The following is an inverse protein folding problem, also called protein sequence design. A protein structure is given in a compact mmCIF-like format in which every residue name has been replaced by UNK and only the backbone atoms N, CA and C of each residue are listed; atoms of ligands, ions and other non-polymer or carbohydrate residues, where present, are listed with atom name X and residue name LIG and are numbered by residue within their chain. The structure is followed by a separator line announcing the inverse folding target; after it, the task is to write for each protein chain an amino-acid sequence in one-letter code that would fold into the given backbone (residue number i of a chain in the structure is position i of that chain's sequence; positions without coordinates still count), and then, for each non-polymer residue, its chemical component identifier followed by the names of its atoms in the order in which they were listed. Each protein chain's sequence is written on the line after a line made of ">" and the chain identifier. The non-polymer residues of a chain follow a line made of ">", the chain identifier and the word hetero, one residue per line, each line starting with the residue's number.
data_IF_939062077900
#
_entry.id   IF_939062077900
#
_cell.length_a   1.000
_cell.length_b   1.000
_cell.length_c   1.000
_cell.angle_alpha   90.00
_cell.angle_beta   90.00
_cell.angle_gamma   90.00
#
_symmetry.space_group_name_H-M   'P 1'
#
loop_
_entity.id
_entity.type
_entity.pdbx_description
1 polymer ?
#
# COMPACT_ATOMS: atom_id res chain seq x y z
N UNK A 1 37.14 0.34 -13.59
CA UNK A 1 35.44 1.30 -13.53
C UNK A 1 35.32 2.37 -14.37
N UNK A 2 36.14 2.85 -15.03
CA UNK A 2 35.56 4.24 -15.48
C UNK A 2 35.69 4.02 -17.33
N UNK A 3 36.23 3.09 -18.04
CA UNK A 3 36.57 3.23 -18.95
C UNK A 3 35.22 3.16 -20.22
N UNK A 4 33.68 2.72 -19.60
CA UNK A 4 33.05 2.85 -20.69
C UNK A 4 31.85 3.91 -20.48
N UNK A 5 31.84 5.11 -19.52
CA UNK A 5 31.32 5.84 -19.17
C UNK A 5 31.73 7.19 -20.56
N UNK A 6 30.97 7.77 -20.99
CA UNK A 6 31.84 8.89 -21.59
C UNK A 6 32.54 9.97 -20.50
N UNK A 7 33.72 10.37 -20.44
CA UNK A 7 34.51 11.48 -19.41
C UNK A 7 33.43 12.65 -19.05
N UNK A 8 32.53 12.77 -19.92
CA UNK A 8 31.31 13.74 -19.59
C UNK A 8 30.18 13.43 -18.45
N UNK A 9 30.41 12.07 -18.59
CA UNK A 9 28.87 11.46 -18.05
C UNK A 9 29.20 11.32 -16.02
N UNK A 10 28.37 11.36 -15.17
CA UNK A 10 28.21 11.11 -13.97
C UNK A 10 27.28 10.03 -13.20
N UNK A 11 27.95 8.89 -12.92
CA UNK A 11 27.12 8.19 -11.93
C UNK A 11 26.10 8.97 -10.87
N UNK A 12 24.66 8.85 -10.74
CA UNK A 12 23.76 9.20 -9.92
C UNK A 12 23.40 8.20 -9.10
N UNK A 13 23.34 6.72 -9.30
CA UNK A 13 23.36 5.70 -8.66
C UNK A 13 23.93 4.38 -9.31
N UNK A 14 24.40 3.52 -8.61
CA UNK A 14 24.49 2.32 -8.48
C UNK A 14 23.86 1.30 -7.82
N UNK A 15 22.40 0.38 -8.51
CA UNK A 15 22.10 -1.20 -7.60
C UNK A 15 22.41 -2.25 -7.96
N UNK A 16 22.72 -2.86 -7.22
CA UNK A 16 23.03 -4.24 -7.80
C UNK A 16 22.14 -5.24 -7.65
N UNK A 17 21.36 -5.48 -8.65
CA UNK A 17 20.73 -6.99 -9.10
C UNK A 17 21.06 -8.36 -8.61
N UNK A 18 19.81 -8.68 -8.41
CA UNK A 18 19.89 -10.62 -8.40
C UNK A 18 20.38 -10.91 -10.06
N UNK A 19 21.19 -12.11 -9.79
CA UNK A 19 21.57 -12.68 -11.54
C UNK A 19 21.16 -14.42 -11.36
N UNK A 20 21.20 -14.61 -12.42
CA UNK A 20 20.74 -16.43 -12.55
C UNK A 20 22.22 -16.75 -12.52
N UNK A 21 23.18 -16.03 -12.62
CA UNK A 21 24.73 -16.67 -13.11
C UNK A 21 25.64 -15.80 -11.75
N UNK A 22 25.90 -16.81 -11.06
CA UNK A 22 26.99 -16.78 -9.78
C UNK A 22 28.19 -15.92 -10.05
N UNK A 23 28.75 -16.44 -11.04
CA UNK A 23 30.14 -15.67 -11.24
C UNK A 23 29.80 -14.23 -12.15
N UNK A 24 28.50 -14.05 -12.56
CA UNK A 24 28.51 -11.90 -12.74
C UNK A 24 27.71 -11.58 -11.78
N UNK A 25 28.44 -10.45 -11.58
CA UNK A 25 27.49 -9.44 -10.89
C UNK A 25 26.96 -8.37 -11.47
N UNK A 26 25.69 -8.14 -11.61
CA UNK A 26 24.26 -7.48 -12.47
C UNK A 26 24.64 -5.88 -11.36
N UNK A 27 24.32 -4.71 -12.57
CA UNK A 27 24.20 -3.77 -11.75
C UNK A 27 22.99 -2.49 -12.55
N UNK A 28 22.13 -2.23 -11.83
CA UNK A 28 21.25 -0.94 -12.82
C UNK A 28 22.22 0.33 -12.02
N UNK A 29 22.34 1.32 -13.36
CA UNK A 29 22.98 2.44 -13.29
C UNK A 29 22.43 3.88 -13.40
N UNK A 30 21.99 4.81 -12.63
CA UNK A 30 21.36 5.64 -13.27
C UNK A 30 22.56 6.94 -13.75
N UNK A 31 22.63 7.39 -15.15
CA UNK A 31 23.65 8.10 -15.54
C UNK A 31 23.24 9.03 -15.86
N UNK A 32 23.76 10.66 -15.57
CA UNK A 32 23.15 11.89 -15.96
C UNK A 32 24.23 12.52 -16.70
N UNK A 33 24.16 13.29 -17.59
CA UNK A 33 25.04 14.03 -18.64
C UNK A 33 24.36 15.52 -18.34
N UNK A 34 24.95 16.57 -18.20
CA UNK A 34 24.87 17.96 -18.55
C UNK A 34 24.33 18.14 -20.16
N UNK A 35 23.22 18.51 -20.44
CA UNK A 35 23.26 18.91 -21.79
C UNK A 35 23.42 20.56 -22.72
N UNK A 36 23.34 19.85 -24.12
CA UNK A 36 23.11 21.39 -24.34
C UNK A 36 22.59 22.55 -23.92
N UNK A 37 21.78 22.84 -22.79
CA UNK A 37 21.56 24.05 -22.15
C UNK A 37 21.55 23.68 -20.83
N UNK A 38 22.50 23.28 -20.39
CA UNK A 38 22.52 23.30 -18.91
C UNK A 38 21.74 22.54 -17.89
N UNK A 39 20.72 21.83 -19.17
CA UNK A 39 19.83 20.91 -18.27
C UNK A 39 20.10 19.23 -18.08
N UNK A 40 19.99 18.98 -16.53
CA UNK A 40 20.33 17.26 -16.16
C UNK A 40 19.65 16.69 -16.83
N UNK A 41 20.19 15.94 -17.93
CA UNK A 41 19.64 14.66 -19.17
C UNK A 41 20.18 13.20 -18.05
N UNK A 42 19.09 12.19 -18.14
CA UNK A 42 19.55 11.01 -16.80
C UNK A 42 19.17 10.05 -18.18
N UNK A 43 19.62 8.61 -18.27
CA UNK A 43 19.77 7.41 -18.51
C UNK A 43 19.98 5.77 -17.57
N UNK A 44 19.23 5.31 -17.68
CA UNK A 44 19.08 3.88 -17.21
C UNK A 44 20.37 3.03 -17.70
N UNK A 45 21.37 2.14 -17.58
CA UNK A 45 21.83 1.39 -17.79
C UNK A 45 22.11 0.10 -17.11
N UNK A 46 22.41 -1.25 -17.77
CA UNK A 46 22.37 -2.31 -17.24
C UNK A 46 23.69 -2.49 -17.88
N UNK A 47 24.41 -2.76 -16.89
CA UNK A 47 26.01 -3.42 -16.29
C UNK A 47 26.16 -4.55 -15.85
N UNK A 48 26.77 -5.79 -16.47
CA UNK A 48 27.46 -6.59 -16.13
C UNK A 48 28.66 -6.79 -15.90
N UNK A 49 29.52 -7.19 -14.39
CA UNK A 49 30.46 -7.20 -14.32
C UNK A 49 31.04 -8.64 -14.26
N UNK A 50 32.19 -9.18 -14.54
CA UNK A 50 32.91 -10.46 -14.59
C UNK A 50 34.58 -10.48 -14.17
N UNK A 51 34.70 -11.07 -12.79
CA UNK A 51 35.90 -10.85 -12.42
C UNK A 51 37.33 -11.20 -13.02
N UNK A 52 36.95 -12.20 -14.10
CA UNK A 52 38.01 -12.45 -15.04
C UNK A 52 37.94 -11.58 -16.64
N UNK A 53 37.21 -10.80 -17.12
CA UNK A 53 37.06 -10.09 -18.01
C UNK A 53 36.89 -8.64 -17.80
N UNK A 54 36.98 -7.74 -19.06
CA UNK A 54 36.85 -6.48 -19.11
C UNK A 54 35.22 -6.56 -19.13
N UNK A 55 34.93 -5.18 -18.72
CA UNK A 55 33.61 -4.79 -18.83
C UNK A 55 32.17 -5.07 -20.08
N UNK A 56 31.35 -4.97 -19.68
CA UNK A 56 30.72 -5.13 -20.76
C UNK A 56 29.38 -4.75 -20.29
N UNK A 57 28.50 -3.90 -21.15
CA UNK A 57 27.40 -2.84 -21.20
C UNK A 57 26.22 -3.76 -21.81
N UNK A 58 25.40 -4.18 -21.55
CA UNK A 58 24.16 -4.71 -21.34
C UNK A 58 22.91 -4.67 -21.56
N UNK A 59 22.12 -3.31 -21.64
CA UNK A 59 21.28 -2.79 -21.76
C UNK A 59 21.48 -0.68 -21.96
N UNK A 60 21.19 -0.19 -22.54
CA UNK A 60 20.56 1.43 -22.57
C UNK A 60 19.58 1.38 -22.37
N UNK A 61 18.98 1.75 -21.37
CA UNK A 61 17.71 2.53 -21.10
C UNK A 61 17.37 3.75 -21.56
N UNK A 62 16.82 4.72 -22.35
CA UNK A 62 16.29 5.63 -22.39
C UNK A 62 15.45 6.06 -21.14
N UNK A 63 15.63 6.77 -20.57
CA UNK A 63 14.13 7.02 -19.69
C UNK A 63 13.60 8.27 -19.95
N UNK A 64 12.57 7.76 -21.43
CA UNK A 64 11.34 8.28 -21.83
C UNK A 64 10.82 6.74 -21.65
N UNK A 65 9.62 6.97 -21.38
CA UNK A 65 8.36 5.77 -20.74
C UNK A 65 9.03 4.36 -20.42
N UNK A 66 9.31 5.04 -18.88
CA UNK A 66 8.26 4.39 -17.97
C UNK A 66 7.28 4.55 -18.30
N UNK A 67 6.38 3.56 -18.94
CA UNK A 67 5.31 3.47 -19.45
C UNK A 67 5.61 3.54 -21.40
N UNK A 68 5.37 3.13 -22.43
CA UNK A 68 5.24 2.45 -23.28
C UNK A 68 6.49 3.19 -24.94
N UNK A 69 7.84 1.68 -24.24
CA UNK A 69 8.44 1.71 -25.26
C UNK A 69 8.67 0.08 -25.07
N UNK A 70 8.28 -1.06 -25.96
CA UNK A 70 7.83 -1.87 -26.16
C UNK A 70 9.16 -2.95 -24.78
N UNK A 71 9.43 -3.09 -23.91
CA UNK A 71 10.30 -3.75 -23.16
C UNK A 71 10.15 -3.43 -21.49
N UNK A 72 9.22 -4.35 -21.17
CA UNK A 72 9.04 -4.14 -19.60
C UNK A 72 10.47 -4.76 -18.63
N UNK A 73 11.61 -4.02 -18.30
CA UNK A 73 12.39 -4.97 -17.61
C UNK A 73 12.11 -4.89 -16.19
N UNK A 74 12.13 -6.28 -15.37
CA UNK A 74 11.94 -6.43 -14.08
C UNK A 74 13.36 -6.58 -13.35
N UNK A 75 13.54 -5.67 -12.47
CA UNK A 75 14.96 -5.40 -11.62
C UNK A 75 14.71 -5.96 -10.35
N UNK A 76 15.19 -6.74 -10.15
CA UNK A 76 15.31 -7.51 -9.07
C UNK A 76 16.21 -6.81 -8.01
N UNK A 77 16.59 -5.59 -7.28
CA UNK A 77 17.48 -5.18 -6.27
C UNK A 77 17.57 -6.40 -5.26
N UNK A 78 19.28 -6.40 -5.02
CA UNK A 78 19.22 -7.37 -3.50
C UNK A 78 19.13 -7.30 -2.35
N UNK A 79 18.26 -6.02 -2.04
CA UNK A 79 17.67 -5.77 -1.18
C UNK A 79 16.74 -4.15 -1.12
N UNK A 80 15.47 -4.10 0.04
CA UNK A 80 14.71 -3.15 -0.11
C UNK A 80 15.13 -1.99 0.23
N UNK A 81 16.02 -1.37 1.08
CA UNK A 81 17.12 -0.52 0.44
C UNK A 81 17.35 -0.37 -0.91
N UNK A 82 18.04 -0.82 -1.43
CA UNK A 82 18.74 -0.69 -2.79
C UNK A 82 17.34 -0.25 -3.84
N UNK A 83 16.29 -0.92 -3.40
CA UNK A 83 14.97 -1.17 -4.40
C UNK A 83 14.30 0.13 -4.06
N UNK A 84 14.25 1.00 -2.51
CA UNK A 84 13.93 2.46 -2.23
C UNK A 84 14.70 3.73 -3.20
N UNK A 85 16.02 3.37 -3.00
CA UNK A 85 16.99 4.36 -3.84
C UNK A 85 17.32 4.25 -5.26
N UNK A 86 16.68 3.09 -5.68
CA UNK A 86 16.49 3.29 -7.09
C UNK A 86 15.27 4.14 -7.48
N UNK A 87 14.16 3.56 -6.68
CA UNK A 87 12.93 4.27 -6.84
C UNK A 87 12.94 5.60 -7.02
N UNK A 88 13.42 6.09 -6.39
CA UNK A 88 13.19 7.86 -5.68
C UNK A 88 14.46 8.22 -6.84
N UNK A 89 15.92 7.56 -7.39
CA UNK A 89 16.24 8.09 -8.81
C UNK A 89 15.40 8.21 -9.51
N UNK A 90 15.24 7.12 -9.85
CA UNK A 90 14.63 6.89 -11.39
C UNK A 90 13.09 8.06 -11.18
N UNK A 91 12.01 8.18 -10.34
CA UNK A 91 11.25 8.93 -9.95
C UNK A 91 11.43 10.57 -10.38
N UNK A 92 12.48 11.03 -9.50
CA UNK A 92 13.92 12.14 -9.69
C UNK A 92 14.15 12.09 -11.45
N UNK A 93 14.52 11.18 -11.65
CA UNK A 93 14.90 11.22 -13.29
C UNK A 93 13.50 11.71 -14.65
N UNK A 94 12.42 10.94 -13.83
CA UNK A 94 11.19 10.90 -14.81
C UNK A 94 10.98 12.25 -14.67
N UNK A 95 10.81 12.50 -13.49
CA UNK A 95 10.28 13.96 -13.21
C UNK A 95 11.05 15.43 -13.62
N UNK A 96 12.15 15.31 -13.73
CA UNK A 96 13.23 15.94 -14.90
C UNK A 96 12.59 16.07 -16.32
N UNK A 97 12.62 14.59 -16.52
CA UNK A 97 12.41 14.47 -18.16
C UNK A 97 11.14 14.87 -18.50
N UNK A 98 9.98 14.78 -18.04
CA UNK A 98 8.58 15.57 -17.76
C UNK A 98 8.48 16.58 -17.83
N UNK A 99 9.54 17.85 -17.07
CA UNK A 99 9.16 19.29 -17.01
C UNK A 99 9.95 19.36 -18.34
N UNK A 100 11.19 18.76 -18.77
CA UNK A 100 12.01 19.63 -20.20
C UNK A 100 11.59 19.04 -20.87
N UNK A 101 10.87 17.92 -21.13
CA UNK A 101 9.84 17.37 -22.50
C UNK A 101 10.98 16.58 -23.07
N UNK A 102 12.21 15.99 -22.47
CA UNK A 102 12.59 14.96 -23.17
C UNK A 102 12.17 13.76 -23.85
N UNK A 103 12.59 13.36 -24.86
CA UNK A 103 12.10 12.19 -25.36
C UNK A 103 13.27 11.17 -26.25
N UNK A 104 12.82 10.05 -26.57
CA UNK A 104 13.79 9.45 -28.05
C UNK A 104 13.25 10.08 -28.98
N UNK A 105 14.63 10.47 -29.76
CA UNK A 105 14.86 10.88 -30.94
C UNK A 105 14.64 12.28 -31.26
N UNK A 106 14.47 13.25 -29.81
CA UNK A 106 14.45 14.48 -29.96
C UNK A 106 15.85 15.15 -30.07
N UNK A 107 16.19 16.20 -29.94
CA UNK A 107 17.29 16.98 -29.82
C UNK A 107 18.07 16.50 -28.55
N UNK A 108 17.11 15.76 -27.78
CA UNK A 108 18.09 15.65 -25.96
C UNK A 108 18.33 14.30 -25.88
N UNK A 109 18.74 13.70 -25.48
CA UNK A 109 19.70 12.38 -25.13
C UNK A 109 20.13 11.77 -25.92
N UNK A 110 20.76 12.67 -27.19
CA UNK A 110 21.66 12.48 -28.21
C UNK A 110 22.78 11.29 -27.99
N UNK A 111 23.22 11.85 -26.56
CA UNK A 111 24.45 11.13 -26.27
C UNK A 111 23.90 9.43 -26.42
N UNK A 112 22.80 8.83 -26.11
CA UNK A 112 22.74 7.69 -25.60
C UNK A 112 22.82 6.57 -26.94
N UNK A 113 22.81 6.97 -28.05
CA UNK A 113 23.02 6.15 -29.04
C UNK A 113 24.74 5.56 -28.70
N UNK A 114 25.70 6.78 -28.12
CA UNK A 114 27.08 6.18 -27.82
C UNK A 114 27.00 4.62 -26.93
N UNK A 115 26.04 5.09 -26.16
CA UNK A 115 26.15 3.15 -25.15
C UNK A 115 25.35 1.98 -25.90
N UNK A 116 24.07 2.56 -26.58
CA UNK A 116 23.38 1.49 -27.69
C UNK A 116 24.30 0.56 -28.85
N UNK A 117 25.25 1.86 -29.33
CA UNK A 117 26.23 1.29 -30.22
C UNK A 117 27.78 0.48 -29.72
N UNK A 118 27.49 0.13 -28.06
CA UNK A 118 28.42 -0.45 -27.38
C UNK A 118 28.06 -1.20 -26.57
N UNK A 119 26.84 -2.03 -26.93
CA UNK A 119 26.00 -2.97 -26.06
C UNK A 119 27.19 -4.06 -26.65
N UNK A 120 28.16 -5.26 -25.38
CA UNK A 120 28.99 -5.89 -26.15
C UNK A 120 28.72 -7.47 -25.00
N UNK A 121 27.69 -7.35 -24.43
CA UNK A 121 27.34 -8.44 -23.33
C UNK A 121 26.94 -9.81 -24.03
N UNK A 122 27.68 -10.90 -23.64
CA UNK A 122 26.84 -12.38 -24.35
C UNK A 122 25.74 -12.10 -24.84
N UNK A 123 25.08 -12.61 -25.59
CA UNK A 123 23.46 -12.89 -26.01
C UNK A 123 22.84 -13.56 -24.81
N UNK A 124 23.24 -14.65 -24.32
CA UNK A 124 22.72 -14.68 -22.94
C UNK A 124 22.37 -13.92 -21.69
N UNK A 125 23.43 -13.13 -21.61
CA UNK A 125 23.13 -11.91 -21.01
C UNK A 125 22.34 -11.17 -20.79
N UNK A 126 22.14 -10.24 -22.34
CA UNK A 126 21.36 -9.88 -23.21
C UNK A 126 19.98 -10.09 -22.95
N UNK A 127 19.87 -11.49 -22.78
CA UNK A 127 18.55 -12.23 -22.69
C UNK A 127 18.25 -12.42 -21.37
N UNK A 128 18.84 -12.22 -20.46
CA UNK A 128 18.71 -12.23 -19.02
C UNK A 128 17.99 -11.05 -18.29
N UNK A 129 18.87 -9.77 -18.84
CA UNK A 129 18.44 -8.58 -19.03
C UNK A 129 17.37 -8.15 -19.67
N UNK A 130 16.89 -8.84 -20.53
CA UNK A 130 15.26 -9.50 -21.26
C UNK A 130 14.25 -10.37 -20.75
N UNK A 131 15.36 -10.99 -19.77
CA UNK A 131 14.39 -12.51 -19.44
C UNK A 131 13.00 -12.01 -18.02
N UNK A 132 12.05 -11.67 -18.42
CA UNK A 132 10.95 -11.58 -17.34
C UNK A 132 10.71 -13.44 -16.94
N UNK A 133 11.78 -13.33 -15.39
CA UNK A 133 11.23 -14.06 -14.57
C UNK A 133 10.52 -14.70 -13.73
N UNK A 134 9.62 -14.86 -13.75
CA UNK A 134 8.17 -15.45 -12.38
C UNK A 134 8.11 -13.92 -12.14
N UNK A 135 7.05 -13.13 -12.68
CA UNK A 135 6.10 -12.89 -12.92
C UNK A 135 5.00 -13.05 -14.24
N UNK A 136 4.30 -13.80 -14.01
CA UNK A 136 2.67 -14.39 -15.01
C UNK A 136 1.89 -13.58 -14.25
N UNK A 137 1.74 -12.06 -14.36
CA UNK A 137 0.75 -11.46 -15.14
C UNK A 137 -0.11 -12.47 -15.68
N UNK A 138 -1.27 -12.99 -15.44
CA UNK A 138 -1.63 -13.52 -16.51
C UNK A 138 -2.46 -12.13 -17.35
N UNK A 139 -1.44 -11.73 -18.03
CA UNK A 139 -2.65 -10.82 -19.45
C UNK A 139 -3.56 -11.80 -20.12
N UNK A 140 -4.38 -11.35 -20.08
CA UNK A 140 -5.30 -11.26 -20.89
C UNK A 140 -4.95 -11.06 -22.47
N UNK A 141 -5.01 -11.42 -23.61
CA UNK A 141 -4.39 -11.46 -24.80
C UNK A 141 -4.52 -10.30 -25.40
N UNK A 142 -3.29 -10.05 -25.76
CA UNK A 142 -3.20 -8.43 -25.76
C UNK A 142 -3.66 -7.51 -26.99
N UNK A 143 -4.24 -6.67 -26.62
CA UNK A 143 -4.77 -5.53 -27.20
C UNK A 143 -3.67 -5.06 -27.95
N UNK A 144 -4.29 -5.14 -29.46
CA UNK A 144 -3.61 -4.19 -30.65
C UNK A 144 -3.24 -2.42 -29.30
N UNK A 145 -1.60 -2.46 -29.92
CA UNK A 145 -0.64 -1.35 -29.60
C UNK A 145 -1.46 -0.10 -29.66
N UNK A 146 -1.37 0.77 -28.78
CA UNK A 146 -1.90 2.86 -29.94
C UNK A 146 -3.38 2.85 -30.05
N UNK A 147 -3.89 2.24 -28.86
CA UNK A 147 -5.39 3.59 -28.50
C UNK A 147 -5.59 4.01 -27.49
N UNK A 148 -5.47 5.10 -27.16
CA UNK A 148 -6.01 6.12 -25.86
C UNK A 148 -7.44 5.34 -25.70
N UNK A 149 -8.25 4.57 -26.64
CA UNK A 149 -9.14 4.32 -26.68
C UNK A 149 -8.93 2.69 -25.74
N UNK A 150 -9.54 2.45 -24.26
CA UNK A 150 -9.21 1.41 -23.88
C UNK A 150 -9.94 0.27 -24.61
N UNK A 151 -9.41 -0.86 -24.65
CA UNK A 151 -9.84 -1.96 -25.68
C UNK A 151 -11.30 -2.38 -25.09
N UNK A 152 -12.16 -3.19 -26.65
CA UNK A 152 -13.67 -3.71 -26.37
C UNK A 152 -13.35 -3.96 -25.17
N UNK A 153 -12.25 -5.35 -24.62
CA UNK A 153 -12.42 -5.99 -23.53
C UNK A 153 -12.52 -5.11 -22.00
N UNK A 154 -11.16 -4.26 -22.14
CA UNK A 154 -11.37 -3.18 -21.07
C UNK A 154 -12.52 -2.48 -20.78
N UNK A 155 -12.77 -1.90 -22.08
CA UNK A 155 -14.06 -1.00 -21.66
C UNK A 155 -15.46 -1.80 -21.26
N UNK A 156 -15.86 -3.20 -21.59
CA UNK A 156 -16.46 -4.38 -20.89
C UNK A 156 -16.11 -4.52 -19.77
N UNK A 157 -15.06 -5.32 -19.21
CA UNK A 157 -14.67 -5.13 -18.01
C UNK A 157 -14.91 -4.25 -17.11
N UNK A 158 -14.61 -2.97 -17.58
CA UNK A 158 -14.91 -1.27 -16.52
C UNK A 158 -15.93 -1.19 -16.81
N UNK A 159 -17.04 -1.78 -17.16
CA UNK A 159 -18.49 -1.32 -17.86
C UNK A 159 -19.28 -2.30 -17.12
N UNK A 160 -18.53 -3.48 -17.02
CA UNK A 160 -18.85 -5.02 -15.74
C UNK A 160 -19.27 -4.10 -14.60
N UNK A 161 -17.39 -3.97 -14.56
CA UNK A 161 -17.34 -3.36 -12.77
C UNK A 161 -18.14 -2.26 -11.93
N UNK A 162 -18.73 -1.36 -12.97
CA UNK A 162 -19.43 -0.41 -12.73
C UNK A 162 -20.97 -0.70 -12.70
N UNK A 163 -21.74 -1.54 -13.60
CA UNK A 163 -22.85 -2.34 -13.33
C UNK A 163 -23.16 -3.55 -12.15
N UNK A 164 -22.17 -3.98 -12.02
CA UNK A 164 -22.20 -5.54 -11.31
C UNK A 164 -22.09 -4.62 -9.98
N UNK A 165 -21.27 -3.97 -9.91
CA UNK A 165 -21.27 -2.57 -8.11
C UNK A 165 -22.83 -2.33 -8.34
N UNK A 166 -23.41 -1.34 -9.21
CA UNK A 166 -24.86 -1.14 -8.91
C UNK A 166 -25.66 -1.89 -8.52
N UNK A 167 -26.14 -3.22 -9.08
CA UNK A 167 -26.51 -4.79 -9.11
C UNK A 167 -26.36 -5.04 -7.54
N UNK A 168 -25.02 -5.26 -7.21
CA UNK A 168 -24.41 -5.66 -6.03
C UNK A 168 -25.31 -4.38 -4.76
N UNK A 169 -25.01 -3.40 -5.25
CA UNK A 169 -25.62 -2.35 -4.45
C UNK A 169 -27.11 -2.19 -4.04
N UNK A 170 -27.90 -2.57 -4.86
CA UNK A 170 -29.30 -2.39 -5.05
C UNK A 170 -30.04 -3.66 -4.28
N UNK A 171 -29.38 -4.97 -5.19
CA UNK A 171 -30.05 -6.05 -4.00
C UNK A 171 -29.77 -6.65 -2.76
N UNK A 172 -30.53 -6.82 -2.43
CA UNK A 172 -30.53 -8.05 -1.23
C UNK A 172 -29.52 -8.85 -0.84
N UNK A 173 -28.27 -8.82 -0.64
CA UNK A 173 -27.25 -10.10 -0.50
C UNK A 173 -27.36 -11.32 -0.36
N UNK A 174 -28.13 -11.16 0.82
CA UNK A 174 -28.53 -12.30 2.16
C UNK A 174 -29.68 -13.63 0.89
N UNK A 175 -29.89 -12.98 0.37
CA UNK A 175 -31.01 -13.78 -0.86
C UNK A 175 -30.86 -13.97 -1.94
N UNK A 176 -29.63 -13.76 -2.70
CA UNK A 176 -29.61 -13.47 -4.23
C UNK A 176 -28.18 -14.59 -4.44
N UNK A 177 -28.52 -15.30 -5.67
CA UNK A 177 -27.28 -16.03 -6.12
C UNK A 177 -26.24 -15.80 -6.46
N UNK A 178 -25.33 -15.40 -6.69
CA UNK A 178 -23.89 -15.30 -7.92
C UNK A 178 -24.47 -15.74 -9.28
N UNK A 179 -25.26 -16.68 -9.74
CA UNK A 179 -26.48 -16.63 -10.61
C UNK A 179 -27.36 -15.64 -11.41
N UNK A 180 -27.97 -15.05 -9.88
CA UNK A 180 -29.26 -14.17 -10.20
C UNK A 180 -28.30 -13.22 -10.38
N UNK A 181 -27.03 -12.55 -9.83
CA UNK A 181 -26.60 -11.61 -9.98
C UNK A 181 -25.48 -11.28 -11.63
N UNK A 182 -25.49 -12.17 -12.01
CA UNK A 182 -24.82 -12.67 -13.48
C UNK A 182 -26.02 -12.61 -14.23
N UNK A 183 -26.98 -13.04 -14.12
CA UNK A 183 -28.11 -13.04 -14.98
C UNK A 183 -28.99 -11.67 -15.14
N UNK A 184 -28.84 -11.07 -14.06
CA UNK A 184 -29.17 -9.33 -13.79
C UNK A 184 -28.20 -8.50 -14.53
N UNK A 185 -26.42 -9.05 -14.18
CA UNK A 185 -25.51 -8.08 -15.09
C UNK A 185 -25.99 -7.98 -16.85
N UNK A 186 -26.44 -9.77 -17.06
CA UNK A 186 -26.37 -10.06 -18.76
C UNK A 186 -27.51 -9.18 -18.93
N UNK A 187 -28.62 -8.89 -18.35
CA UNK A 187 -30.00 -8.43 -18.91
C UNK A 187 -29.61 -6.67 -19.08
N UNK A 188 -29.20 -6.36 -17.80
CA UNK A 188 -28.81 -4.95 -17.71
C UNK A 188 -27.69 -3.74 -18.71
N UNK A 189 -26.71 -5.03 -19.30
CA UNK A 189 -25.77 -4.74 -20.53
C UNK A 189 -26.10 -5.32 -21.86
N UNK A 190 -27.42 -5.94 -21.75
CA UNK A 190 -28.03 -6.76 -23.29
C UNK A 190 -26.92 -7.40 -23.87
N UNK A 191 -26.05 -7.89 -23.05
CA UNK A 191 -24.68 -8.70 -23.96
C UNK A 191 -24.72 -10.08 -23.44
N UNK A 192 -23.97 -10.91 -24.00
CA UNK A 192 -23.60 -12.09 -23.31
C UNK A 192 -22.35 -12.28 -22.65
N UNK A 193 -21.71 -12.65 -21.31
CA UNK A 193 -20.87 -12.19 -20.32
C UNK A 193 -20.30 -14.05 -20.34
N UNK A 194 -20.19 -14.69 -21.30
CA UNK A 194 -19.92 -16.21 -20.99
C UNK A 194 -18.67 -15.83 -20.45
N UNK A 195 -17.72 -14.99 -21.13
CA UNK A 195 -16.40 -15.36 -21.49
C UNK A 195 -15.48 -14.42 -20.33
N UNK A 196 -16.65 -13.68 -19.81
CA UNK A 196 -16.11 -12.70 -18.44
C UNK A 196 -16.68 -13.26 -17.02
N UNK A 197 -16.75 -14.86 -17.25
CA UNK A 197 -17.53 -15.28 -15.78
C UNK A 197 -16.42 -15.51 -14.65
N UNK A 198 -15.25 -15.63 -15.09
CA UNK A 198 -13.88 -15.35 -13.92
C UNK A 198 -13.87 -14.13 -13.46
N UNK A 199 -13.79 -12.87 -14.64
CA UNK A 199 -13.49 -11.65 -14.06
C UNK A 199 -14.80 -11.34 -12.77
N UNK A 200 -15.76 -11.58 -13.41
CA UNK A 200 -17.42 -11.19 -12.56
C UNK A 200 -17.16 -11.86 -11.25
N UNK A 201 -16.89 -13.36 -11.05
CA UNK A 201 -16.36 -14.33 -9.97
C UNK A 201 -15.61 -13.12 -9.10
N UNK A 202 -14.24 -12.67 -9.35
CA UNK A 202 -13.48 -12.38 -8.82
C UNK A 202 -13.87 -10.74 -8.31
N UNK A 203 -14.44 -10.01 -9.46
CA UNK A 203 -14.89 -9.05 -8.97
C UNK A 203 -15.96 -8.80 -8.38
N UNK A 204 -17.02 -9.55 -8.00
CA UNK A 204 -17.57 -9.87 -6.88
C UNK A 204 -17.48 -9.95 -5.84
N UNK A 205 -16.42 -10.78 -5.75
CA UNK A 205 -15.47 -10.75 -4.14
C UNK A 205 -15.11 -9.77 -3.69
N UNK A 206 -14.55 -8.91 -4.92
CA UNK A 206 -13.58 -7.45 -4.37
C UNK A 206 -14.69 -6.98 -4.45
N UNK A 207 -15.57 -6.37 -4.87
CA UNK A 207 -17.24 -5.52 -4.95
C UNK A 207 -17.53 -6.23 -3.29
N UNK A 208 -18.16 -7.19 -2.85
CA UNK A 208 -18.50 -7.87 -1.62
C UNK A 208 -17.30 -7.21 -0.38
N UNK A 209 -16.22 -7.18 -0.78
CA UNK A 209 -14.98 -6.79 0.08
C UNK A 209 -15.27 -5.40 0.27
N UNK A 210 -15.63 -4.83 -0.40
CA UNK A 210 -15.39 -2.95 -0.84
C UNK A 210 -17.20 -2.17 -0.09
N UNK A 211 -18.07 -3.08 0.02
CA UNK A 211 -19.58 -2.50 -0.19
C UNK A 211 -19.57 -2.81 1.52
N UNK A 212 -18.97 -3.19 2.12
CA UNK A 212 -18.48 -3.28 3.66
C UNK A 212 -18.49 -1.74 4.09
N UNK A 213 -19.47 -0.93 4.65
CA UNK A 213 -18.90 0.68 5.00
C UNK A 213 -18.18 0.71 6.39
N UNK A 214 -17.76 1.77 6.25
CA UNK A 214 -16.87 1.76 7.94
C UNK A 214 -18.22 1.77 8.93
N UNK A 215 -18.03 1.17 9.96
CA UNK A 215 -18.71 0.38 10.89
C UNK A 215 -18.63 1.89 11.76
N UNK A 216 -19.98 2.51 12.26
CA UNK A 216 -19.73 3.46 13.55
C UNK A 216 -19.70 2.86 14.56
N UNK A 217 -18.82 2.52 15.68
CA UNK A 217 -18.42 2.09 17.06
C UNK A 217 -18.98 3.06 17.90
N UNK A 218 -18.30 4.55 17.99
CA UNK A 218 -18.78 5.24 18.91
C UNK A 218 -18.94 6.32 17.69
N UNK A 219 -19.93 7.53 18.11
CA UNK A 219 -20.45 8.70 17.69
C UNK A 219 -19.12 9.47 16.84
N UNK A 220 -18.10 9.55 17.68
CA UNK A 220 -16.59 9.81 16.89
C UNK A 220 -15.65 8.48 16.47
N UNK A 221 -15.81 7.47 16.66
CA UNK A 221 -15.26 6.13 16.11
C UNK A 221 -15.78 5.63 15.39
N UNK A 222 -14.93 5.46 14.04
CA UNK A 222 -15.46 4.42 13.23
C UNK A 222 -14.38 3.73 12.84
N UNK A 223 -14.58 2.02 13.12
CA UNK A 223 -13.74 0.80 12.25
C UNK A 223 -14.12 0.18 10.96
N UNK A 224 -13.30 -0.05 10.58
CA UNK A 224 -12.94 -0.25 8.93
C UNK A 224 -12.03 -1.11 8.21
N UNK A 225 -11.92 -1.59 6.96
CA UNK A 225 -10.85 -1.62 6.35
C UNK A 225 -10.27 -0.84 5.36
N UNK A 226 -8.95 -1.30 4.85
CA UNK A 226 -8.59 -0.76 3.56
C UNK A 226 -9.46 0.10 2.86
N UNK A 227 -9.91 -0.58 2.06
CA UNK A 227 -10.88 -0.47 1.04
C UNK A 227 -12.31 1.40 1.67
N UNK A 228 -12.70 1.11 2.93
CA UNK A 228 -12.96 2.26 3.75
C UNK A 228 -12.07 3.48 3.73
N UNK A 229 -10.88 3.19 3.75
CA UNK A 229 -9.71 4.41 4.31
C UNK A 229 -9.35 4.76 2.63
N UNK A 230 -9.83 4.17 1.49
CA UNK A 230 -9.58 4.40 0.20
C UNK A 230 -10.57 5.24 -0.62
N UNK A 231 -12.01 5.08 0.02
CA UNK A 231 -12.97 6.13 -0.10
C UNK A 231 -12.92 7.65 0.28
N UNK A 232 -12.78 8.33 -0.48
CA UNK A 232 -12.45 9.92 -0.27
C UNK A 232 -13.99 10.05 -0.20
N UNK A 233 -14.93 10.16 -1.00
CA UNK A 233 -16.40 10.44 -0.90
C UNK A 233 -17.00 10.16 0.73
N UNK A 234 -16.85 8.78 0.83
CA UNK A 234 -17.38 8.17 1.97
C UNK A 234 -16.74 9.07 3.26
N UNK A 235 -15.52 8.82 3.52
CA UNK A 235 -14.46 10.04 4.70
C UNK A 235 -14.97 11.37 4.64
N UNK A 236 -15.55 12.06 3.60
CA UNK A 236 -15.96 13.46 3.94
C UNK A 236 -17.49 13.73 4.48
N UNK A 237 -18.20 12.07 4.02
CA UNK A 237 -19.93 11.93 4.18
C UNK A 237 -19.79 12.34 5.81
N UNK A 238 -19.15 11.07 6.13
CA UNK A 238 -18.86 10.65 7.30
C UNK A 238 -18.78 11.71 8.29
N UNK A 239 -17.87 12.57 7.43
CA UNK A 239 -16.94 13.60 8.57
C UNK A 239 -15.67 13.51 9.60
N UNK A 240 -15.25 12.35 9.00
CA UNK A 240 -13.91 11.93 9.18
C UNK A 240 -12.90 12.94 8.88
N UNK A 241 -11.94 13.53 9.98
CA UNK A 241 -10.90 14.06 9.77
C UNK A 241 -9.61 13.70 10.39
N UNK A 242 -9.58 12.03 11.01
CA UNK A 242 -8.27 11.50 11.65
C UNK A 242 -8.79 10.16 10.97
N UNK A 243 -7.49 9.84 10.74
CA UNK A 243 -7.03 8.31 10.41
C UNK A 243 -6.24 7.30 11.11
N UNK A 244 -6.59 6.52 11.61
CA UNK A 244 -5.54 4.89 12.36
C UNK A 244 -5.38 4.40 11.09
N UNK A 245 -4.40 4.55 10.78
CA UNK A 245 -3.68 3.36 10.09
C UNK A 245 -2.77 2.55 11.21
N UNK A 246 -3.49 0.49 11.46
CA UNK A 246 -2.74 0.00 11.92
C UNK A 246 -2.29 -0.68 10.98
N UNK A 247 -1.20 -0.76 10.16
CA UNK A 247 -1.09 -1.40 8.91
C UNK A 247 0.39 -1.27 8.45
N UNK A 248 1.37 -2.32 7.89
CA UNK A 248 2.57 -1.58 7.69
C UNK A 248 2.79 -1.94 6.10
N UNK A 249 1.60 -2.66 5.58
CA UNK A 249 1.48 -3.02 4.30
C UNK A 249 0.81 -2.01 3.07
N UNK A 250 -0.15 -1.21 4.11
CA UNK A 250 -0.91 -0.13 3.40
C UNK A 250 -0.69 1.44 3.62
N UNK A 251 -0.06 1.92 2.86
CA UNK A 251 -0.21 3.64 2.80
C UNK A 251 -1.02 4.62 3.04
N UNK A 252 -0.93 5.73 2.86
CA UNK A 252 -1.98 6.57 3.48
C UNK A 252 -2.40 6.80 2.13
N UNK A 253 -3.87 6.99 1.79
CA UNK A 253 -4.19 7.50 0.75
C UNK A 253 -4.50 8.47 0.47
N UNK A 254 -4.51 9.26 1.51
CA UNK A 254 -4.96 10.93 1.40
C UNK A 254 -3.96 11.86 2.54
N UNK A 255 -2.87 11.44 2.77
CA UNK A 255 -2.02 12.30 3.40
C UNK A 255 -2.23 13.66 3.52
N UNK A 256 -2.40 14.36 2.71
CA UNK A 256 -2.55 15.64 2.31
C UNK A 256 -4.02 16.53 3.15
N UNK A 257 -4.79 15.55 3.13
CA UNK A 257 -6.65 15.94 3.25
C UNK A 257 -6.75 15.51 4.90
N UNK A 258 -6.07 14.52 5.60
CA UNK A 258 -6.95 13.71 6.79
C UNK A 258 -5.71 14.02 7.78
N UNK A 259 -5.64 14.01 8.71
CA UNK A 259 -4.73 13.80 10.18
C UNK A 259 -4.57 12.07 10.35
N UNK A 260 -3.21 11.74 9.82
CA UNK A 260 -2.78 10.75 10.05
C UNK A 260 -1.90 9.95 11.22
N UNK A 261 -2.41 9.09 12.04
CA UNK A 261 -1.34 8.13 12.59
C UNK A 261 -1.44 6.92 12.24
N UNK A 262 0.15 6.15 12.37
CA UNK A 262 0.56 5.12 11.74
C UNK A 262 1.36 3.96 12.97
N UNK A 263 0.57 2.85 12.81
CA UNK A 263 1.11 1.42 13.81
C UNK A 263 1.34 0.85 12.78
N UNK A 264 2.45 0.73 12.31
CA UNK A 264 3.02 -0.06 11.08
C UNK A 264 3.68 -1.45 11.40
N UNK A 265 2.64 -2.40 11.61
CA UNK A 265 2.60 -3.65 12.01
C UNK A 265 2.19 -4.74 10.97
N UNK A 266 2.90 -5.89 10.82
CA UNK A 266 1.34 -7.19 10.31
C UNK A 266 0.53 -7.49 11.29
N UNK A 267 -0.50 -8.18 10.66
CA UNK A 267 -0.70 -8.99 11.61
C UNK A 267 -0.99 -10.22 12.07
N UNK A 268 0.30 -10.53 12.79
CA UNK A 268 0.92 -11.62 13.11
C UNK A 268 1.06 -11.69 15.14
N UNK A 269 0.85 -13.22 15.16
CA UNK A 269 0.89 -13.54 16.54
C UNK A 269 2.23 -12.64 17.50
N UNK A 270 3.69 -12.34 16.52
CA UNK A 270 4.67 -11.66 16.76
C UNK A 270 4.58 -10.31 17.30
N UNK A 271 3.58 -9.63 16.39
CA UNK A 271 3.02 -8.51 16.77
C UNK A 271 2.78 -7.76 18.39
N UNK A 272 3.53 -7.24 18.78
CA UNK A 272 2.62 -6.11 20.08
C UNK A 272 2.01 -4.99 19.39
N UNK A 273 0.91 -4.92 20.24
CA UNK A 273 0.23 -3.92 19.92
C UNK A 273 -0.57 -3.33 21.18
N UNK A 274 -0.14 -3.90 22.50
CA UNK A 274 -0.03 -3.05 23.48
C UNK A 274 1.05 -2.47 24.01
N UNK A 275 1.94 -2.09 23.37
CA UNK A 275 2.83 -1.25 23.29
C UNK A 275 2.03 -0.01 22.73
N UNK A 276 1.39 -0.11 21.48
CA UNK A 276 0.91 1.59 20.96
C UNK A 276 -0.79 1.99 22.03
N UNK A 277 -1.02 0.97 22.41
CA UNK A 277 -2.54 0.99 22.77
C UNK A 277 -2.85 2.78 23.48
N UNK A 278 -1.67 3.09 24.30
CA UNK A 278 -1.93 4.31 25.06
C UNK A 278 -1.31 5.45 23.89
N UNK A 279 -0.85 5.24 22.79
CA UNK A 279 -0.70 6.51 21.70
C UNK A 279 -2.24 6.67 20.94
N UNK A 280 -2.57 5.40 20.18
CA UNK A 280 -3.76 5.06 20.10
C UNK A 280 -5.13 5.54 20.30
N UNK A 281 -5.18 5.69 21.63
CA UNK A 281 -5.83 6.03 22.59
C UNK A 281 -6.10 7.59 22.84
N UNK A 282 -4.60 8.22 22.48
CA UNK A 282 -4.43 9.91 22.83
C UNK A 282 -4.72 10.23 21.62
N UNK A 283 -4.91 9.51 20.19
CA UNK A 283 -4.61 9.90 18.93
C UNK A 283 -6.56 10.46 18.85
N UNK A 284 -6.88 8.75 19.21
CA UNK A 284 -8.45 8.89 18.88
C UNK A 284 -9.62 9.76 19.72
N UNK A 285 -8.48 10.17 21.24
CA UNK A 285 -9.09 11.20 21.68
C UNK A 285 -9.16 12.35 21.59
N UNK A 286 -8.11 12.83 20.97
CA UNK A 286 -8.04 14.26 19.90
C UNK A 286 -8.94 14.06 19.19
N UNK A 287 -8.93 13.74 18.45
CA UNK A 287 -10.18 13.56 17.38
C UNK A 287 -11.73 13.75 18.20
N UNK A 288 -11.98 13.31 18.69
CA UNK A 288 -13.14 13.28 19.94
C UNK A 288 -12.97 14.80 20.41
N UNK A 289 -12.16 15.39 20.92
CA UNK A 289 -12.07 16.79 21.53
C UNK A 289 -12.13 17.86 20.71
N UNK A 290 -11.58 17.92 19.22
CA UNK A 290 -11.92 18.51 17.83
C UNK A 290 -13.42 18.26 17.61
N UNK A 291 -14.31 17.81 18.40
CA UNK A 291 -15.88 16.98 17.18
C UNK A 291 -15.23 16.59 16.57
N UNK A 292 -14.70 15.93 16.06
CA UNK A 292 -13.47 14.83 14.47
C UNK A 292 -14.38 13.90 14.82
N UNK A 293 -14.50 13.16 13.68
CA UNK A 293 -14.38 11.69 13.54
C UNK A 293 -13.29 10.91 13.30
N UNK A 294 -12.75 9.71 13.93
CA UNK A 294 -11.65 8.75 13.55
C UNK A 294 -12.29 7.88 12.41
N UNK A 295 -11.60 7.60 11.34
CA UNK A 295 -11.91 6.05 11.17
C UNK A 295 -10.47 5.58 11.38
N UNK A 296 -10.21 3.80 12.37
CA UNK A 296 -9.09 2.82 12.87
C UNK A 296 -9.54 1.66 11.43
N UNK A 297 -8.81 2.01 10.80
CA UNK A 297 -8.73 0.43 9.81
C UNK A 297 -7.34 -0.39 10.13
N UNK A 298 -7.05 -1.10 9.67
CA UNK A 298 -6.55 -2.07 9.18
C UNK A 298 -6.36 -2.62 7.58
N UNK A 299 -5.96 -3.87 7.35
CA UNK A 299 -6.04 -4.50 5.74
C UNK A 299 -8.20 -4.88 5.62
N UNK A 300 -8.10 -5.99 6.64
CA UNK A 300 -9.43 -6.10 6.38
C UNK A 300 -10.68 -5.97 7.44
N UNK A 301 -10.23 -4.76 8.71
CA UNK A 301 -11.08 -4.26 9.15
C UNK A 301 -11.38 -5.85 10.41
N UNK A 302 -10.82 -6.70 10.57
CA UNK A 302 -11.24 -7.38 11.33
C UNK A 302 -10.43 -7.75 12.95
N UNK A 303 -9.08 -7.79 12.68
CA UNK A 303 -7.82 -7.70 13.40
C UNK A 303 -7.66 -7.03 14.45
N UNK A 304 -5.99 -6.23 13.38
CA UNK A 304 -5.81 -5.43 13.82
C UNK A 304 -6.26 -3.47 14.91
N UNK A 305 -7.33 -3.54 13.86
CA UNK A 305 -8.01 -1.92 14.15
C UNK A 305 -9.31 -2.76 15.15
N UNK A 306 -9.37 -3.71 14.76
CA UNK A 306 -10.56 -3.96 15.83
C UNK A 306 -10.14 -4.28 17.16
N UNK A 307 -9.15 -4.68 17.94
CA UNK A 307 -7.85 -4.81 18.98
C UNK A 307 -8.03 -4.00 19.44
N UNK A 308 -7.25 -2.60 18.50
CA UNK A 308 -7.14 -1.23 19.25
C UNK A 308 -8.24 -0.87 19.25
N UNK A 309 -9.78 -0.65 18.74
CA UNK A 309 -10.87 -0.27 19.20
C UNK A 309 -11.51 -0.55 20.50
N UNK A 310 -11.02 -1.96 20.73
CA UNK A 310 -11.77 -2.80 22.02
C UNK A 310 -10.78 -2.04 23.14
N UNK A 311 -9.70 -2.33 23.21
CA UNK A 311 -8.80 -1.28 24.02
C UNK A 311 -8.90 0.00 23.97
N UNK A 312 -9.51 1.04 23.26
CA UNK A 312 -9.99 2.18 22.91
C UNK A 312 -11.11 2.31 24.24
N UNK A 313 -12.57 1.44 23.55
CA UNK A 313 -13.02 0.85 24.72
C UNK A 313 -13.06 1.08 25.97
N UNK A 314 -12.32 -0.09 26.27
CA UNK A 314 -12.13 -0.34 27.81
C UNK A 314 -11.48 0.59 28.61
N UNK A 315 -10.47 1.69 27.75
CA UNK A 315 -10.13 2.66 28.73
C UNK A 315 -10.69 3.32 28.87
N UNK A 316 -11.76 3.86 27.55
CA UNK A 316 -12.33 5.57 27.47
C UNK A 316 -13.75 5.24 28.97
N UNK A 317 -14.30 3.94 28.18
CA UNK A 317 -15.76 3.78 29.18
C UNK A 317 -15.36 3.27 30.66
N UNK A 318 -13.97 2.54 30.44
CA UNK A 318 -13.96 1.55 31.87
C UNK A 318 -14.67 0.48 31.81
N UNK A 319 -14.36 -0.41 30.28
CA UNK A 319 -15.55 -1.84 30.04
C UNK A 319 -13.87 -2.55 30.46
N UNK A 320 -14.58 -3.88 30.88
CA UNK A 320 -13.94 -5.17 30.48
C UNK A 320 -13.88 -5.61 29.34
N UNK A 321 -12.92 -6.80 28.70
CA UNK A 321 -12.68 -6.83 27.52
C UNK A 321 -13.56 -7.72 27.33
N UNK A 322 -14.81 -8.58 27.93
CA UNK A 322 -15.85 -9.04 27.47
C UNK A 322 -17.01 -8.14 26.90
N UNK A 323 -17.55 -7.34 27.90
CA UNK A 323 -18.08 -5.81 27.34
C UNK A 323 -17.55 -5.61 26.16
N UNK A 324 -16.53 -4.61 26.04
CA UNK A 324 -15.82 -3.83 25.01
C UNK A 324 -16.06 -5.02 23.62
N UNK A 325 -15.31 -6.39 24.12
CA UNK A 325 -15.36 -7.05 22.63
C UNK A 325 -17.04 -7.36 22.24
N UNK A 326 -17.91 -7.62 22.98
CA UNK A 326 -18.90 -7.95 22.29
C UNK A 326 -19.92 -6.46 21.70
N UNK A 327 -19.63 -5.39 22.67
CA UNK A 327 -20.11 -3.84 21.80
C UNK A 327 -20.06 -4.03 20.33
N UNK A 328 -18.29 -4.44 20.24
CA UNK A 328 -17.62 -4.12 18.60
C UNK A 328 -18.15 -5.08 17.89
N UNK A 329 -18.40 -6.10 18.12
CA UNK A 329 -18.67 -7.65 17.74
C UNK A 329 -20.43 -7.16 17.16
N UNK A 330 -21.16 -6.95 17.93
CA UNK A 330 -22.70 -6.74 17.56
C UNK A 330 -22.64 -5.45 16.66
N UNK A 331 -21.67 -4.54 17.17
CA UNK A 331 -21.88 -3.75 15.46
C UNK A 331 -20.83 -3.89 13.94
N UNK A 332 -20.06 -4.73 14.35
CA UNK A 332 -18.86 -5.20 13.52
C UNK A 332 -19.16 -6.52 13.39
N UNK A 333 -20.28 -7.54 12.98
CA UNK A 333 -19.77 -9.06 12.83
C UNK A 333 -18.40 -10.10 12.35
N UNK A 334 -17.86 -8.86 11.64
CA UNK A 334 -16.95 -10.09 11.25
C UNK A 334 -15.32 -9.40 11.88
N UNK A 335 -15.61 -8.83 13.23
CA UNK A 335 -14.71 -8.61 14.68
C UNK A 335 -14.35 -9.83 14.74
N UNK A 336 -12.73 -10.04 14.58
CA UNK A 336 -11.89 -11.29 15.05
C UNK A 336 -10.55 -10.94 15.49
N UNK A 337 -9.88 -10.44 16.15
CA UNK A 337 -8.99 -10.39 16.65
C UNK A 337 -8.00 -11.95 16.54
N UNK A 338 -6.75 -11.89 16.43
CA UNK A 338 -6.17 -13.00 16.32
C UNK A 338 -6.17 -13.16 17.95
N UNK A 339 -5.68 -14.85 18.02
CA UNK A 339 -5.80 -15.15 19.69
C UNK A 339 -4.17 -14.22 20.66
N UNK A 340 -3.13 -14.09 19.74
CA UNK A 340 -2.42 -13.09 20.14
C UNK A 340 -2.72 -11.66 20.36
N UNK A 341 -3.57 -11.46 19.77
CA UNK A 341 -4.25 -9.77 20.64
C UNK A 341 -5.09 -9.98 21.60
N UNK A 342 -5.53 -11.22 21.31
CA UNK A 342 -6.84 -11.23 22.81
C UNK A 342 -5.43 -11.19 23.77
N UNK A 343 -4.46 -12.36 23.81
CA UNK A 343 -4.14 -12.32 25.24
C UNK A 343 -3.43 -10.91 26.06
N UNK A 344 -3.23 -10.15 24.71
CA UNK A 344 -2.79 -8.75 24.60
C UNK A 344 -3.85 -7.86 25.76
N UNK A 345 -5.17 -7.81 24.87
CA UNK A 345 -6.22 -7.31 25.70
C UNK A 345 -6.35 -7.31 26.97
N UNK A 346 -6.29 -9.05 27.22
CA UNK A 346 -6.49 -9.69 28.63
C UNK A 346 -5.08 -8.59 29.66
N UNK A 347 -4.48 -8.59 28.91
CA UNK A 347 -3.07 -8.17 29.58
C UNK A 347 -3.49 -6.73 30.38
N UNK A 348 -4.19 -5.80 28.76
CA UNK A 348 -4.40 -4.94 28.98
C UNK A 348 -5.26 -4.00 30.28
N UNK A 349 -6.14 -4.70 30.13
CA UNK A 349 -7.30 -5.33 30.85
C UNK A 349 -6.46 -4.82 32.47
N UNK A 350 -5.59 -6.22 32.86
CA UNK A 350 -4.86 -5.93 34.10
C UNK A 350 -4.42 -4.89 34.77
N UNK A 351 -3.68 -3.66 33.42
CA UNK A 351 -2.73 -2.81 33.53
C UNK A 351 -4.02 -1.94 34.03
N UNK A 352 -5.21 -1.35 33.13
CA UNK A 352 -5.87 -0.86 33.43
C UNK A 352 -6.38 -0.71 34.88
N UNK A 353 -7.24 -1.88 35.57
CA UNK A 353 -7.54 -2.39 36.47
C UNK A 353 -6.65 -2.46 37.67
N UNK A 354 -5.11 -1.99 37.97
CA UNK A 354 -3.89 -1.84 38.22
C UNK A 354 -4.31 -0.35 38.74
N UNK A 355 -4.60 0.51 37.10
CA UNK A 355 -4.17 1.83 37.94
C UNK A 355 -5.17 2.95 38.71
N UNK A 356 -6.45 1.98 38.12
CA UNK A 356 -8.18 2.36 38.87
C UNK A 356 -7.49 2.17 40.24
N UNK A 357 -7.00 1.03 41.13
CA UNK A 357 -6.67 1.08 42.12
C UNK A 357 -5.77 2.04 42.94
N UNK A 358 -4.52 1.93 42.15
CA UNK A 358 -3.76 3.47 42.40
C UNK A 358 -4.14 4.52 42.47
N UNK A 359 -4.96 4.84 41.51
CA UNK A 359 -5.68 6.55 41.44
C UNK A 359 -6.98 6.35 42.52
N UNK A 360 -7.31 5.34 42.89
CA UNK A 360 -8.75 5.39 44.03
C UNK A 360 -7.79 5.54 45.34
N UNK A 361 -7.03 4.98 45.50
CA UNK A 361 -6.14 4.94 46.99
C UNK A 361 -5.53 6.11 47.48
N UNK A 362 -5.23 7.06 46.47
CA UNK A 362 -4.74 8.75 46.79
C UNK A 362 -6.02 9.53 47.38
N UNK A 363 -7.12 9.15 47.33
CA UNK A 363 -8.41 9.82 47.93
C UNK A 363 -8.91 9.78 49.05
N UNK A 364 -8.26 8.63 49.71
CA UNK A 364 -8.78 8.05 51.15
C UNK A 364 -7.68 7.88 52.43
N UNK A 365 -5.96 9.26 52.39
CA UNK A 365 -5.91 9.39 53.91
C UNK A 365 -6.16 10.34 53.97
N UNK A 366 -6.86 10.98 54.31
CA UNK A 366 -7.28 11.87 55.68
C UNK A 366 -6.83 11.59 56.92
N UNK A 367 -5.40 12.01 57.09
CA UNK A 367 -5.08 11.84 58.17
C UNK A 367 -5.67 13.03 59.16
N UNK A 368 -6.67 13.39 59.13
CA UNK A 368 -6.84 14.61 60.46
C UNK A 368 -7.73 13.80 61.53
N UNK A 369 -8.20 13.17 62.47
CA UNK A 369 -8.20 13.37 63.55
C UNK A 369 -8.02 11.82 64.66
N UNK A 370 -7.02 12.17 65.47
CA UNK A 370 -6.52 11.09 66.38
C UNK A 370 -5.50 11.25 67.72
N UNK A 371 -5.65 13.03 67.82
CA UNK A 371 -4.87 13.63 69.20
C UNK A 371 -5.78 13.31 70.44
N UNK A 372 -6.50 12.06 70.99
CA UNK A 372 -7.07 12.28 72.27
C UNK A 372 -5.53 11.92 72.94
N UNK A 373 -5.09 13.33 73.60
CA UNK A 373 -4.30 13.19 74.89
C UNK A 373 -5.27 12.33 76.16
N UNK A 374 -4.55 11.29 76.56
CA UNK A 374 -4.89 10.54 78.04
C UNK A 374 -3.84 11.41 78.81
N UNK A 375 -4.74 11.76 80.04
CA UNK A 375 -4.32 12.56 81.31
C UNK A 375 -2.66 12.52 81.56
#
# INVERSE_FOLDING_TARGET
>A
MFTLLRPEDNIRLAVRLESAFPQCTRYMVVVSANGRQDTEESVVLGMDFNPSDRFACAASLTTNNYIFSESIHVFKPVSVQAMWSALQSLHKACEVARCHNYFPGSLFLTWVSYYQSRVSSDQARINEWNAMQDVQSHRADSPVLFSEVPTERERTERLIKTRLREIMMQKDLENVTSKDIRTELEMQMVCNLREFKEYIDNEMIVILGQMDRPTEIFEHVYLGSEWNASNLEELQNTGVQYILNVTREIDNFFPSLFEYHNIRVYDEEATDLLAYWNDTYKFISRAKKAGAKCLVHCKMGVSRSASTVIAYAMKEYGWDLEQAFEYVKERRVVTKPNPSFMRQLEEYQGILMARMIFEGSCYTEDWSNGCRKFS
#
